data_IF_430402629684
#
_entry.id   IF_430402629684
#
_cell.length_a   1.000
_cell.length_b   1.000
_cell.length_c   1.000
_cell.angle_alpha   90.00
_cell.angle_beta   90.00
_cell.angle_gamma   90.00
#
_symmetry.space_group_name_H-M   'P 1'
#
loop_
_entity.id
_entity.type
_entity.pdbx_description
1 polymer ?
#
# COMPACT_ATOMS: atom_id res chain seq x y z
N UNK A 1 28.57 47.69 67.41
CA UNK A 1 27.50 47.41 67.84
C UNK A 1 26.48 48.05 66.49
N UNK A 2 26.35 47.05 65.35
CA UNK A 2 25.65 47.26 64.04
C UNK A 2 26.21 48.02 63.12
N UNK A 3 26.45 47.41 61.61
CA UNK A 3 25.87 46.80 60.88
C UNK A 3 24.99 48.10 59.95
N UNK A 4 25.37 48.08 58.70
CA UNK A 4 24.70 48.18 57.43
C UNK A 4 25.50 47.80 55.97
N UNK A 5 25.55 46.70 55.50
CA UNK A 5 26.48 46.19 54.84
C UNK A 5 25.23 46.74 53.05
N UNK A 6 26.08 47.19 51.72
CA UNK A 6 25.59 47.44 50.71
C UNK A 6 24.29 45.85 50.11
N UNK A 7 23.46 45.96 49.97
CA UNK A 7 22.25 45.20 49.30
C UNK A 7 22.66 45.92 48.13
N UNK A 8 23.29 45.00 47.27
CA UNK A 8 23.03 45.55 45.61
C UNK A 8 21.48 44.80 45.28
N UNK A 9 20.88 46.04 44.61
CA UNK A 9 19.50 45.42 44.19
C UNK A 9 19.57 44.55 42.80
N UNK A 10 19.29 43.48 43.13
CA UNK A 10 19.28 42.35 41.72
C UNK A 10 18.34 42.53 40.73
N UNK A 11 18.77 43.28 39.24
CA UNK A 11 18.27 43.33 38.49
C UNK A 11 17.03 41.92 38.24
N UNK A 12 16.16 41.66 38.43
CA UNK A 12 15.24 40.68 37.46
C UNK A 12 15.50 40.33 36.41
N UNK A 13 16.70 39.34 35.74
CA UNK A 13 16.39 39.03 34.37
C UNK A 13 15.54 38.00 34.69
N UNK A 14 13.70 38.53 33.47
CA UNK A 14 13.18 37.86 33.48
C UNK A 14 13.02 36.60 32.80
N UNK A 15 12.18 35.58 32.60
CA UNK A 15 12.18 34.62 31.71
C UNK A 15 12.63 34.57 30.12
N UNK A 16 13.78 33.72 29.74
CA UNK A 16 13.91 34.04 28.31
C UNK A 16 13.87 32.48 28.34
N UNK A 17 13.06 32.22 27.28
CA UNK A 17 12.54 31.11 26.38
C UNK A 17 11.99 31.14 25.21
N UNK A 18 11.98 30.09 23.80
CA UNK A 18 11.66 30.17 23.09
C UNK A 18 10.34 30.67 22.77
N UNK A 19 9.73 31.75 21.74
CA UNK A 19 8.12 32.18 21.71
C UNK A 19 7.54 31.16 21.11
N UNK A 20 6.37 30.89 21.94
CA UNK A 20 5.41 29.98 21.66
C UNK A 20 5.00 30.04 20.24
N UNK A 21 5.32 28.94 19.41
CA UNK A 21 5.23 28.98 17.85
C UNK A 21 3.60 28.60 17.69
N UNK A 22 2.72 29.80 17.49
CA UNK A 22 1.38 29.26 17.29
C UNK A 22 1.28 27.75 16.24
N UNK A 23 0.31 26.90 17.09
CA UNK A 23 0.14 25.33 16.62
C UNK A 23 -0.71 25.65 15.31
N UNK A 24 -1.45 26.74 15.14
CA UNK A 24 -2.57 26.74 14.39
C UNK A 24 -2.04 28.16 13.44
N UNK A 25 -1.03 27.93 12.74
CA UNK A 25 -0.60 28.42 11.29
C UNK A 25 -2.16 28.68 10.45
N UNK A 26 -1.98 29.75 9.69
CA UNK A 26 -3.15 29.59 8.61
C UNK A 26 -2.32 28.56 7.13
N UNK A 27 -1.64 28.79 6.93
CA UNK A 27 -0.73 27.40 5.89
C UNK A 27 -1.10 26.08 6.67
N UNK A 28 -0.90 25.79 7.74
CA UNK A 28 -1.52 24.38 8.33
C UNK A 28 -3.04 24.19 8.13
N UNK A 29 -3.69 25.13 8.27
CA UNK A 29 -5.18 24.93 7.75
C UNK A 29 -5.42 24.81 6.29
N UNK A 30 -4.53 25.35 5.55
CA UNK A 30 -5.30 25.59 4.58
C UNK A 30 -4.32 23.71 4.02
N UNK A 31 -3.21 23.60 4.30
CA UNK A 31 -2.41 22.24 3.98
C UNK A 31 -3.38 20.95 4.61
N UNK A 32 -3.96 20.96 5.44
CA UNK A 32 -4.98 19.72 5.95
C UNK A 32 -6.77 19.94 5.59
N UNK A 33 -7.02 20.77 5.49
CA UNK A 33 -8.21 21.15 4.84
C UNK A 33 -8.43 20.72 3.08
N UNK A 34 -7.14 20.99 2.30
CA UNK A 34 -6.56 19.89 0.87
C UNK A 34 -6.26 18.68 1.50
N UNK A 35 -5.63 18.39 2.12
CA UNK A 35 -5.50 17.36 2.43
C UNK A 35 -6.67 16.22 2.76
N UNK A 36 -7.21 16.49 3.66
CA UNK A 36 -8.97 16.24 4.10
C UNK A 36 -10.02 15.81 2.82
N UNK A 37 -9.29 17.06 1.88
CA UNK A 37 -10.57 17.22 0.44
C UNK A 37 -10.29 15.82 -0.21
N UNK A 38 -8.70 15.62 -0.44
CA UNK A 38 -8.08 14.72 -1.04
C UNK A 38 -8.32 13.00 -0.72
N UNK A 39 -8.35 13.22 0.39
CA UNK A 39 -8.68 11.88 1.44
C UNK A 39 -10.13 11.72 0.80
N UNK A 40 -11.22 12.34 1.37
CA UNK A 40 -12.33 11.89 0.94
C UNK A 40 -12.84 11.63 -0.06
N UNK A 41 -12.11 12.64 -1.59
CA UNK A 41 -12.10 12.18 -2.72
C UNK A 41 -11.52 10.46 -2.87
N UNK A 42 -10.74 10.31 -2.71
CA UNK A 42 -10.10 8.74 -3.02
C UNK A 42 -10.56 8.04 -2.22
N UNK A 43 -11.57 8.07 -0.51
CA UNK A 43 -12.30 7.50 -0.08
C UNK A 43 -13.61 7.21 -0.63
N UNK A 44 -14.16 8.21 -1.62
CA UNK A 44 -15.30 7.90 -1.93
C UNK A 44 -15.28 6.86 -2.66
N UNK A 45 -14.56 6.13 -3.62
CA UNK A 45 -15.18 5.04 -4.68
C UNK A 45 -15.20 3.77 -3.66
N UNK A 46 -14.04 3.73 -2.28
CA UNK A 46 -14.41 2.85 -1.44
C UNK A 46 -15.13 2.70 -0.84
N UNK A 47 -15.80 4.07 -0.11
CA UNK A 47 -16.87 4.21 0.37
C UNK A 47 -18.24 3.74 -0.62
N UNK A 48 -18.48 3.54 -2.03
CA UNK A 48 -19.38 3.21 -2.73
C UNK A 48 -19.27 1.95 -2.78
N UNK A 49 -17.95 1.07 -2.82
CA UNK A 49 -17.80 -0.81 -2.57
C UNK A 49 -18.20 -0.96 -1.66
N UNK A 50 -18.36 -0.33 -0.69
CA UNK A 50 -18.25 -1.26 0.70
C UNK A 50 -19.85 -0.85 0.92
N UNK A 51 -20.24 0.12 0.94
CA UNK A 51 -21.98 -0.06 1.31
C UNK A 51 -22.72 -0.15 -0.33
N UNK A 52 -21.95 -0.96 -1.29
CA UNK A 52 -23.08 -1.55 -2.34
C UNK A 52 -22.30 -2.94 -1.61
N UNK A 53 -21.53 -3.76 -1.52
CA UNK A 53 -21.25 -5.06 -0.94
C UNK A 53 -21.88 -5.26 0.02
N UNK A 54 -22.13 -4.66 1.00
CA UNK A 54 -23.89 -4.86 1.55
C UNK A 54 -25.33 -4.43 1.28
N UNK A 55 -25.72 -4.23 0.32
CA UNK A 55 -26.82 -4.59 0.22
C UNK A 55 -26.98 -5.28 -0.63
N UNK A 56 -28.65 -5.90 -0.62
CA UNK A 56 -29.35 -6.80 -1.41
C UNK A 56 -29.35 -6.41 -3.43
N UNK A 57 -29.46 -7.67 -3.71
CA UNK A 57 -29.65 -7.50 -5.20
C UNK A 57 -31.06 -6.81 -5.39
N UNK A 58 -32.13 -6.73 -5.17
CA UNK A 58 -32.93 -5.41 -5.24
C UNK A 58 -32.77 -4.26 -5.06
N UNK A 59 -32.06 -3.82 -4.02
CA UNK A 59 -31.45 -2.87 -3.19
C UNK A 59 -30.62 -1.95 -4.47
N UNK A 60 -29.68 -2.71 -4.71
CA UNK A 60 -28.56 -2.33 -5.74
C UNK A 60 -29.39 -1.68 -6.76
N UNK A 61 -30.24 -2.69 -7.05
CA UNK A 61 -30.76 -2.63 -8.90
C UNK A 61 -31.90 -0.61 -8.58
N UNK A 62 -31.77 -0.21 -7.52
CA UNK A 62 -32.30 1.34 -7.73
C UNK A 62 -31.55 1.95 -7.64
N UNK A 63 -30.12 1.92 -8.41
CA UNK A 63 -29.37 2.53 -8.65
C UNK A 63 -29.02 4.10 -7.61
N UNK A 64 -29.39 3.64 -6.58
CA UNK A 64 -29.05 4.52 -5.49
C UNK A 64 -27.49 4.16 -4.96
N UNK A 65 -26.86 4.44 -5.21
CA UNK A 65 -25.28 4.14 -5.14
C UNK A 65 -24.76 4.79 -4.13
N UNK A 66 -24.49 6.24 -3.79
CA UNK A 66 -24.67 7.21 -2.35
C UNK A 66 -25.29 6.63 -1.42
N UNK A 67 -26.45 6.03 -1.84
CA UNK A 67 -26.83 5.67 -0.01
C UNK A 67 -26.23 4.97 0.73
N UNK A 68 -26.30 5.25 1.83
CA UNK A 68 -26.39 3.71 2.72
C UNK A 68 -26.96 2.92 2.93
N UNK A 69 -27.24 1.32 2.73
CA UNK A 69 -28.00 0.21 2.66
C UNK A 69 -28.96 0.39 3.59
N UNK A 70 -30.12 0.35 2.85
CA UNK A 70 -31.44 -0.04 4.22
C UNK A 70 -31.14 -1.09 5.06
N UNK A 71 -31.12 -2.59 4.41
CA UNK A 71 -30.85 -3.31 4.98
C UNK A 71 -29.34 -3.97 4.43
N UNK A 72 -28.86 -3.95 5.75
CA UNK A 72 -27.45 -4.30 5.87
C UNK A 72 -27.43 -6.05 5.68
N UNK A 73 -26.76 -6.52 5.00
CA UNK A 73 -26.92 -8.06 4.69
C UNK A 73 -25.32 -8.47 4.08
N UNK A 74 -25.08 -9.37 4.78
CA UNK A 74 -23.78 -10.11 4.23
C UNK A 74 -23.66 -11.48 3.30
N UNK A 75 -25.14 -11.66 3.36
CA UNK A 75 -25.36 -12.48 1.50
C UNK A 75 -24.69 -12.52 0.43
N UNK A 76 -24.48 -11.48 0.32
CA UNK A 76 -23.47 -11.50 -1.09
C UNK A 76 -22.14 -11.58 -0.99
N UNK A 77 -21.57 -11.54 0.33
CA UNK A 77 -20.06 -12.22 0.90
C UNK A 77 -20.20 -13.49 0.40
N UNK A 78 -20.81 -14.09 0.98
CA UNK A 78 -20.93 -15.52 1.19
C UNK A 78 -21.56 -16.39 -0.13
N UNK A 79 -22.10 -15.13 -0.60
CA UNK A 79 -22.48 -16.31 -2.09
C UNK A 79 -21.24 -15.78 -3.58
N UNK A 80 -20.40 -14.73 -3.13
CA UNK A 80 -19.44 -14.14 -3.85
C UNK A 80 -18.48 -15.07 -3.67
N UNK A 81 -18.02 -15.77 -1.76
CA UNK A 81 -16.92 -16.49 -1.96
C UNK A 81 -17.15 -17.97 -1.97
N UNK A 82 -18.04 -18.49 -1.63
CA UNK A 82 -18.44 -20.54 -1.92
C UNK A 82 -19.26 -20.53 -3.02
N UNK A 83 -20.12 -19.58 -3.28
CA UNK A 83 -20.97 -19.85 -4.74
C UNK A 83 -21.18 -19.29 -5.98
N UNK A 84 -20.54 -18.34 -6.41
CA UNK A 84 -20.23 -17.81 -7.53
C UNK A 84 -19.57 -18.13 -8.71
N UNK A 85 -20.55 -18.47 -9.52
CA UNK A 85 -19.44 -19.04 -10.70
C UNK A 85 -18.77 -17.99 -11.29
N UNK A 86 -17.58 -18.80 -11.30
CA UNK A 86 -16.11 -17.80 -11.48
C UNK A 86 -15.77 -18.27 -12.98
N UNK A 87 -16.18 -18.01 -14.18
CA UNK A 87 -15.39 -19.04 -14.74
C UNK A 87 -15.73 -20.44 -15.30
N UNK A 88 -14.88 -21.33 -15.17
CA UNK A 88 -15.17 -22.73 -15.56
C UNK A 88 -15.91 -23.25 -14.09
N UNK A 89 -16.15 -23.07 -12.81
CA UNK A 89 -16.01 -23.46 -11.53
C UNK A 89 -17.02 -23.16 -10.74
N UNK A 90 -18.37 -23.11 -9.99
CA UNK A 90 -18.79 -22.38 -9.12
C UNK A 90 -18.73 -22.17 -8.06
N UNK A 91 -17.46 -22.79 -7.47
CA UNK A 91 -17.12 -22.80 -5.91
C UNK A 91 -16.91 -21.26 -5.19
N UNK A 92 -17.35 -20.08 -6.27
CA UNK A 92 -16.88 -19.13 -5.38
C UNK A 92 -15.35 -18.21 -6.09
N UNK A 93 -15.18 -17.40 -5.27
CA UNK A 93 -13.99 -16.47 -5.27
C UNK A 93 -12.60 -17.33 -4.20
N UNK A 94 -13.01 -18.17 -3.41
CA UNK A 94 -11.83 -18.95 -2.58
C UNK A 94 -10.82 -19.86 -3.16
N UNK A 95 -11.40 -19.93 -4.18
CA UNK A 95 -10.46 -20.88 -5.20
C UNK A 95 -8.85 -20.11 -5.47
N UNK A 96 -9.73 -18.97 -6.46
CA UNK A 96 -8.87 -17.70 -7.14
C UNK A 96 -8.22 -17.10 -5.67
N UNK A 97 -8.83 -16.82 -4.49
CA UNK A 97 -7.93 -16.23 -3.93
C UNK A 97 -6.54 -17.25 -2.97
N UNK A 98 -7.11 -18.51 -2.89
CA UNK A 98 -6.21 -19.67 -2.06
C UNK A 98 -4.63 -19.68 -3.55
N UNK A 99 -4.95 -19.75 -4.77
CA UNK A 99 -4.02 -19.74 -5.54
C UNK A 99 -3.41 -18.30 -5.47
N UNK A 100 -3.78 -17.03 -5.48
CA UNK A 100 -2.84 -16.43 -5.23
C UNK A 100 -1.85 -15.80 -4.15
N UNK A 101 -3.39 -16.51 -2.90
CA UNK A 101 -1.70 -16.48 -1.81
C UNK A 101 -0.87 -17.12 -1.79
N UNK A 102 -0.85 -18.75 -1.80
CA UNK A 102 -0.42 -20.07 -2.99
C UNK A 102 1.05 -19.69 -3.92
N UNK A 103 0.91 -17.96 -4.76
CA UNK A 103 1.75 -18.08 -5.63
C UNK A 103 2.43 -16.64 -5.01
N UNK A 104 2.04 -15.27 -4.79
CA UNK A 104 2.20 -14.47 -3.78
C UNK A 104 3.25 -14.82 -2.93
N UNK A 105 2.97 -15.04 -1.82
CA UNK A 105 3.59 -15.66 -0.26
C UNK A 105 4.70 -16.12 -0.85
N UNK A 106 5.30 -16.93 -1.38
CA UNK A 106 6.37 -17.41 -1.53
C UNK A 106 7.10 -16.82 -3.14
N UNK A 107 6.58 -16.44 -4.00
CA UNK A 107 7.49 -15.38 -4.84
C UNK A 107 8.09 -13.96 -4.05
N UNK A 108 6.95 -13.73 -3.16
CA UNK A 108 7.35 -12.64 -2.04
C UNK A 108 9.01 -12.46 -1.19
N UNK A 109 8.63 -13.67 -0.64
CA UNK A 109 9.23 -13.96 0.24
C UNK A 109 11.05 -14.88 -0.26
N UNK A 110 10.80 -15.56 -1.35
CA UNK A 110 12.00 -15.35 -2.29
C UNK A 110 12.77 -14.67 -2.81
N UNK A 111 12.00 -13.56 -3.37
CA UNK A 111 12.23 -12.46 -4.13
C UNK A 111 12.72 -11.76 -3.31
N UNK A 112 12.39 -11.59 -2.20
CA UNK A 112 12.91 -10.61 -1.20
C UNK A 112 14.30 -11.23 -0.52
N UNK A 113 14.29 -11.96 0.11
CA UNK A 113 15.12 -13.26 0.03
C UNK A 113 16.99 -12.71 -0.80
N UNK A 114 16.73 -13.03 -2.05
CA UNK A 114 17.73 -13.29 -3.25
C UNK A 114 17.63 -11.27 -2.97
N UNK A 115 16.97 -10.72 -3.36
CA UNK A 115 17.38 -8.87 -3.11
C UNK A 115 17.41 -8.66 -2.39
N UNK A 116 17.70 -8.82 -1.02
CA UNK A 116 18.15 -8.50 0.35
C UNK A 116 19.85 -9.13 -0.11
N UNK A 117 20.07 -10.11 -0.37
CA UNK A 117 21.53 -10.67 -0.52
C UNK A 117 22.45 -10.23 -1.67
N UNK A 118 21.66 -9.88 -2.85
CA UNK A 118 21.87 -9.33 -3.72
C UNK A 118 22.54 -7.74 -3.83
N UNK A 119 21.47 -6.91 -3.16
CA UNK A 119 21.83 -5.62 -2.96
C UNK A 119 22.90 -5.13 -1.70
N UNK A 120 23.15 -6.28 -0.18
CA UNK A 120 23.87 -6.27 0.41
C UNK A 120 24.82 -6.59 -0.32
N UNK A 121 25.15 -7.14 -0.95
CA UNK A 121 26.52 -7.79 -1.85
C UNK A 121 26.84 -6.30 -3.09
N UNK A 122 26.18 -5.80 -3.50
CA UNK A 122 26.73 -4.84 -4.33
C UNK A 122 27.00 -3.32 -3.58
N UNK A 123 26.39 -3.14 -2.19
CA UNK A 123 26.47 -2.18 -1.76
C UNK A 123 28.22 -2.28 -0.89
N UNK A 124 28.21 -3.03 -0.48
CA UNK A 124 29.36 -3.13 0.68
C UNK A 124 30.40 -4.33 0.18
N UNK A 125 30.19 -5.12 -1.46
CA UNK A 125 31.31 -5.73 -1.61
C UNK A 125 32.00 -4.86 -2.88
N UNK A 126 33.11 -4.18 -3.73
CA UNK A 126 33.31 -3.92 -4.41
C UNK A 126 34.01 -4.68 -5.38
N UNK A 127 33.83 -5.83 -5.70
CA UNK A 127 34.61 -6.29 -6.64
C UNK A 127 34.51 -5.99 -8.36
N UNK A 128 35.53 -6.58 -9.29
CA UNK A 128 36.03 -5.65 -10.11
C UNK A 128 34.53 -6.23 -11.29
N UNK A 129 34.47 -5.07 -11.53
CA UNK A 129 33.12 -5.08 -12.36
C UNK A 129 31.53 -4.89 -11.52
N UNK A 130 31.64 -4.29 -10.78
CA UNK A 130 30.31 -3.86 -9.94
C UNK A 130 29.67 -3.05 -10.44
N UNK A 131 30.08 -2.20 -11.15
CA UNK A 131 29.51 -0.65 -11.70
C UNK A 131 29.06 -1.16 -12.69
N UNK A 132 29.57 -2.14 -14.01
CA UNK A 132 28.52 -2.55 -14.86
C UNK A 132 27.75 -3.58 -14.97
N UNK A 133 27.87 -4.32 -13.79
CA UNK A 133 26.57 -5.01 -13.02
C UNK A 133 25.44 -4.54 -12.36
N UNK A 134 25.88 -3.48 -11.75
CA UNK A 134 24.98 -2.54 -11.48
C UNK A 134 24.03 -2.32 -12.32
N UNK A 135 24.96 -1.78 -13.37
CA UNK A 135 24.77 -0.77 -14.69
C UNK A 135 23.04 -1.75 -15.83
N UNK A 136 23.74 -2.76 -15.42
CA UNK A 136 22.74 -4.40 -16.71
C UNK A 136 21.70 -4.24 -15.71
N UNK A 137 21.42 -4.43 -14.24
CA UNK A 137 20.50 -4.63 -13.67
C UNK A 137 19.62 -2.85 -13.57
N UNK A 138 20.06 -2.32 -13.85
CA UNK A 138 19.39 -1.02 -13.86
C UNK A 138 18.75 -0.85 -15.51
N UNK A 139 19.48 -1.13 -16.50
CA UNK A 139 19.05 -1.25 -17.78
C UNK A 139 18.02 -1.99 -17.86
N UNK A 140 17.96 -3.10 -17.11
CA UNK A 140 17.06 -4.25 -17.06
C UNK A 140 15.37 -3.81 -17.22
N UNK A 141 16.11 -2.92 -15.78
CA UNK A 141 14.59 -2.78 -15.29
C UNK A 141 13.30 -1.67 -16.06
N UNK A 142 14.09 -1.31 -16.41
CA UNK A 142 13.41 -0.19 -17.77
C UNK A 142 12.74 -1.31 -19.09
N UNK A 143 13.05 -2.69 -18.96
CA UNK A 143 12.08 -3.41 -19.78
C UNK A 143 10.90 -3.19 -19.40
N UNK A 144 9.95 -3.05 -20.12
CA UNK A 144 8.63 -3.17 -20.57
C UNK A 144 7.84 -4.21 -20.31
N UNK A 145 7.34 -5.09 -19.18
CA UNK A 145 6.81 -6.15 -18.71
C UNK A 145 5.85 -6.60 -19.54
N UNK A 146 5.35 -6.06 -20.64
CA UNK A 146 4.87 -6.11 -21.92
C UNK A 146 5.19 -6.50 -22.85
N UNK A 147 7.05 -6.18 -22.87
CA UNK A 147 7.58 -7.42 -24.34
C UNK A 147 8.08 -8.62 -23.58
N UNK A 148 8.58 -8.79 -22.33
CA UNK A 148 8.62 -10.13 -21.76
C UNK A 148 7.69 -11.31 -21.64
N UNK A 149 6.49 -10.65 -21.65
CA UNK A 149 5.28 -11.80 -21.14
C UNK A 149 5.40 -12.60 -22.54
N UNK A 150 5.41 -12.68 -23.62
CA UNK A 150 5.43 -13.62 -24.90
C UNK A 150 6.93 -14.81 -24.61
N UNK A 151 7.92 -14.78 -24.26
CA UNK A 151 9.20 -14.75 -23.96
C UNK A 151 8.65 -15.94 -22.97
N UNK A 152 8.47 -15.17 -21.89
CA UNK A 152 8.16 -16.12 -20.52
C UNK A 152 6.96 -17.19 -20.60
N UNK A 153 5.94 -16.77 -21.80
CA UNK A 153 4.76 -17.91 -21.93
C UNK A 153 5.54 -18.97 -22.55
N UNK A 154 6.34 -19.27 -23.67
CA UNK A 154 7.24 -19.92 -24.25
C UNK A 154 7.86 -20.83 -23.22
N UNK A 155 8.67 -20.11 -23.21
CA UNK A 155 9.46 -20.91 -21.79
C UNK A 155 8.63 -21.42 -21.15
N UNK A 156 7.44 -21.23 -20.13
CA UNK A 156 6.79 -22.07 -19.51
C UNK A 156 6.10 -23.25 -20.08
N UNK A 157 5.60 -23.13 -21.31
CA UNK A 157 5.35 -23.88 -22.27
C UNK A 157 6.20 -24.94 -22.38
N UNK A 158 7.52 -24.87 -22.69
CA UNK A 158 8.63 -25.39 -23.47
C UNK A 158 9.33 -26.39 -21.85
N UNK A 159 9.18 -25.61 -20.93
CA UNK A 159 9.19 -26.15 -18.98
C UNK A 159 8.04 -27.42 -19.10
N UNK A 160 6.76 -27.40 -19.89
CA UNK A 160 5.77 -28.16 -19.14
C UNK A 160 4.76 -27.78 -18.35
N UNK A 161 5.09 -26.59 -17.67
CA UNK A 161 4.42 -25.75 -16.22
C UNK A 161 3.24 -25.25 -16.91
N UNK A 162 3.49 -24.65 -18.24
CA UNK A 162 2.24 -23.50 -18.47
C UNK A 162 0.64 -24.24 -18.17
N UNK A 163 -0.18 -23.38 -17.87
CA UNK A 163 -1.28 -23.56 -17.23
C UNK A 163 -1.39 -24.40 -15.29
N UNK A 164 -0.26 -24.32 -14.78
CA UNK A 164 -0.43 -25.32 -13.37
C UNK A 164 -0.04 -24.14 -12.45
N UNK A 165 -0.60 -23.99 -11.14
CA UNK A 165 -0.43 -23.71 -9.89
C UNK A 165 0.96 -22.75 -10.26
N UNK A 166 2.22 -23.17 -10.18
CA UNK A 166 3.37 -22.70 -10.54
C UNK A 166 4.51 -21.85 -11.85
N UNK A 167 3.79 -22.37 -12.94
CA UNK A 167 3.99 -21.85 -13.78
C UNK A 167 2.66 -20.99 -14.66
N UNK A 168 1.56 -20.66 -14.34
CA UNK A 168 0.44 -20.41 -14.53
C UNK A 168 -0.23 -20.95 -15.68
#
# INVERSE_FOLDING_TARGET
>A
MADVGMAQSATMTGPRGAKPRKTLSPRNIMLYGILIVVCVYYLLPLYVMVMTSLKGMPEVRLGNIFAPPVEITFQPWVKAWKEACTGLNCDGLSRGFWNSVLITVPSVIVSIAIASVNGYALINWRFKGSDIFFTILIFGSFIPYQIMLYPIVILLREAGIYGTLWGL
#
